data_IF_307878665265
#
_entry.id   IF_307878665265
#
_cell.length_a   1.000
_cell.length_b   1.000
_cell.length_c   1.000
_cell.angle_alpha   90.00
_cell.angle_beta   90.00
_cell.angle_gamma   90.00
#
_symmetry.space_group_name_H-M   'P 1'
#
loop_
_entity.id
_entity.type
_entity.pdbx_description
1 polymer ?
#
# COMPACT_ATOMS: atom_id res chain seq x y z
N UNK A 1 -9.71 -0.02 29.73
CA UNK A 1 -8.88 0.67 28.40
C UNK A 1 -8.28 0.13 28.35
N UNK A 2 -7.91 -0.74 26.48
CA UNK A 2 -7.45 -1.26 25.89
C UNK A 2 -5.98 -0.19 25.39
N UNK A 3 -4.96 -0.69 25.50
CA UNK A 3 -3.71 -0.48 25.18
C UNK A 3 -3.25 -0.73 23.31
N UNK A 4 -3.92 -0.88 23.01
CA UNK A 4 -4.33 -1.35 21.24
C UNK A 4 -5.79 -0.85 21.14
N UNK A 5 -6.05 0.33 20.07
CA UNK A 5 -7.69 -0.31 19.26
C UNK A 5 -6.87 -0.40 17.91
N UNK A 6 -7.27 -1.95 17.54
CA UNK A 6 -7.21 -2.28 16.28
C UNK A 6 -8.71 -1.83 15.49
N UNK A 7 -8.55 -1.21 14.69
CA UNK A 7 -9.60 -1.55 13.52
C UNK A 7 -9.11 -1.25 11.92
N UNK A 8 -10.52 -1.82 11.22
CA UNK A 8 -10.12 -2.20 9.72
C UNK A 8 -11.59 -1.81 9.30
N UNK A 9 -11.72 -0.69 8.35
CA UNK A 9 -12.30 0.49 7.86
C UNK A 9 -11.83 1.40 6.30
N UNK A 10 -12.56 2.32 5.94
CA UNK A 10 -11.84 2.92 4.71
C UNK A 10 -11.73 4.09 5.20
N UNK A 11 -10.96 4.82 4.44
CA UNK A 11 -10.34 6.31 5.05
C UNK A 11 -11.45 7.28 5.44
N UNK A 12 -12.30 7.49 5.31
CA UNK A 12 -13.43 7.99 5.02
C UNK A 12 -13.98 8.16 7.11
N UNK A 13 -13.53 6.62 7.14
CA UNK A 13 -13.69 6.37 8.96
C UNK A 13 -12.66 6.86 9.74
N UNK A 14 -11.63 7.15 8.96
CA UNK A 14 -10.69 7.75 10.36
C UNK A 14 -10.63 8.68 10.70
N UNK A 15 -11.28 9.58 10.89
CA UNK A 15 -11.68 10.98 11.51
C UNK A 15 -12.23 10.12 12.45
N UNK A 16 -13.45 9.81 12.36
CA UNK A 16 -14.72 9.34 12.81
C UNK A 16 -13.83 8.96 14.15
N UNK A 17 -13.22 7.77 14.11
CA UNK A 17 -12.29 6.77 14.74
C UNK A 17 -11.98 7.17 16.00
N UNK A 18 -11.13 8.06 15.58
CA UNK A 18 -10.06 9.07 16.05
C UNK A 18 -10.50 10.07 17.07
N UNK A 19 -11.76 10.39 16.77
CA UNK A 19 -12.10 11.35 17.44
C UNK A 19 -13.38 10.72 18.33
N UNK A 20 -14.04 9.71 17.97
CA UNK A 20 -15.30 9.48 19.23
C UNK A 20 -13.96 8.25 19.86
N UNK A 21 -12.80 7.74 19.75
CA UNK A 21 -12.31 7.08 20.61
C UNK A 21 -11.87 8.14 21.50
N UNK A 22 -11.43 9.61 21.58
CA UNK A 22 -11.45 10.03 22.33
C UNK A 22 -12.34 10.63 23.40
N UNK A 23 -13.47 11.15 22.81
CA UNK A 23 -14.99 11.64 23.36
C UNK A 23 -15.67 10.60 24.22
N UNK A 24 -15.36 9.51 24.02
CA UNK A 24 -16.34 8.33 24.72
C UNK A 24 -14.82 7.85 26.36
N UNK A 25 -13.60 8.73 25.89
CA UNK A 25 -12.59 8.71 27.34
C UNK A 25 -11.83 7.51 27.22
N UNK A 26 -11.62 7.10 25.84
CA UNK A 26 -10.79 5.90 25.55
C UNK A 26 -9.12 6.56 25.57
N UNK A 27 -8.08 6.18 25.97
CA UNK A 27 -6.63 6.76 25.55
C UNK A 27 -6.12 5.54 25.58
N UNK A 28 -6.07 4.55 24.22
CA UNK A 28 -5.47 3.50 24.07
C UNK A 28 -4.05 4.03 23.66
N UNK A 29 -2.89 3.73 24.15
CA UNK A 29 -1.17 4.00 23.34
C UNK A 29 -1.05 4.05 21.88
N UNK A 30 -1.68 3.14 21.46
CA UNK A 30 -1.91 3.11 19.39
C UNK A 30 -3.16 2.77 19.52
N UNK A 31 -3.53 3.81 18.09
CA UNK A 31 -4.59 3.42 17.67
C UNK A 31 -4.63 3.05 15.85
N UNK A 32 -4.33 1.80 15.46
CA UNK A 32 -4.21 0.98 14.74
C UNK A 32 -4.95 0.48 13.61
N UNK A 33 -4.87 1.30 12.39
CA UNK A 33 -5.21 0.96 11.16
C UNK A 33 -5.23 0.22 10.25
N UNK A 34 -6.22 -0.77 9.82
CA UNK A 34 -5.64 -1.85 8.35
C UNK A 34 -5.90 -1.19 7.54
N UNK A 35 -4.98 -1.38 6.42
CA UNK A 35 -5.02 -0.53 5.04
C UNK A 35 -6.85 -0.65 4.25
N UNK A 36 -7.44 0.27 3.72
CA UNK A 36 -7.07 1.79 3.12
C UNK A 36 -7.74 2.11 4.69
N UNK A 37 -7.22 2.84 5.79
CA UNK A 37 -7.22 3.04 6.92
C UNK A 37 -7.43 4.73 7.30
N UNK A 38 -6.19 4.78 6.70
CA UNK A 38 -5.80 6.92 7.52
C UNK A 38 -5.27 7.24 5.78
N UNK A 39 -6.15 8.32 5.47
CA UNK A 39 -6.12 9.37 4.16
C UNK A 39 -4.21 10.11 4.12
N UNK A 40 -4.16 10.29 3.30
CA UNK A 40 -3.33 11.09 3.16
C UNK A 40 -3.32 12.65 3.45
N UNK A 41 -2.65 12.77 3.95
CA UNK A 41 -3.32 14.16 4.90
C UNK A 41 -3.59 14.23 6.28
N UNK A 42 -3.90 13.05 6.55
CA UNK A 42 -4.33 13.03 8.25
C UNK A 42 -3.04 13.36 9.42
N UNK A 43 -1.76 13.27 8.42
CA UNK A 43 -0.54 13.71 9.54
C UNK A 43 -0.62 15.15 10.17
N UNK A 44 -1.31 15.87 9.28
CA UNK A 44 -1.37 17.44 9.56
C UNK A 44 -3.09 17.59 10.74
N UNK A 45 -3.64 16.24 10.81
CA UNK A 45 -4.97 16.37 11.91
C UNK A 45 -4.34 16.21 13.34
N UNK A 46 -4.56 16.90 14.23
CA UNK A 46 -4.11 16.79 15.62
C UNK A 46 -4.67 15.40 16.36
N UNK A 47 -5.32 14.50 15.27
CA UNK A 47 -5.56 13.33 15.83
C UNK A 47 -4.72 12.33 15.41
N UNK A 48 -3.61 12.69 14.68
CA UNK A 48 -2.52 11.84 14.19
C UNK A 48 -1.61 11.41 15.36
N UNK A 49 -1.71 11.88 16.43
CA UNK A 49 -0.90 11.47 17.50
C UNK A 49 -1.11 10.19 18.18
N UNK A 50 -0.38 8.91 18.60
CA UNK A 50 -0.70 8.03 18.36
C UNK A 50 -1.24 6.96 17.47
N UNK A 51 -1.17 7.37 16.38
CA UNK A 51 -1.89 6.56 15.37
C UNK A 51 -0.73 6.08 14.47
N UNK A 52 -1.20 4.57 13.96
CA UNK A 52 -0.50 3.95 13.36
C UNK A 52 -1.25 3.16 12.14
N UNK A 53 -0.76 2.26 10.84
CA UNK A 53 -1.23 1.51 10.25
C UNK A 53 -0.38 1.02 9.21
N UNK A 54 -0.74 0.15 8.20
CA UNK A 54 -0.44 -0.66 7.58
C UNK A 54 -0.76 0.13 6.38
N UNK A 55 0.35 -0.27 5.06
CA UNK A 55 0.46 -0.08 3.85
C UNK A 55 0.97 -0.24 3.14
N UNK A 56 0.89 -0.87 1.86
CA UNK A 56 2.18 -1.29 0.90
C UNK A 56 2.99 -0.64 0.15
N UNK A 57 2.39 0.70 0.37
CA UNK A 57 3.65 1.80 -0.39
C UNK A 57 3.35 2.73 0.51
N UNK A 58 4.68 3.88 0.19
CA UNK A 58 4.81 5.12 0.20
C UNK A 58 5.60 6.00 -0.55
N UNK A 59 5.21 6.65 -1.16
CA UNK A 59 5.61 7.56 -1.94
C UNK A 59 7.32 8.25 -1.29
N UNK A 60 7.68 7.57 -0.44
CA UNK A 60 9.46 8.57 0.06
C UNK A 60 9.84 6.90 -0.10
N UNK A 61 9.21 5.71 -0.51
CA UNK A 61 10.29 4.62 -0.42
C UNK A 61 11.41 4.47 -1.81
N UNK A 62 12.66 4.64 -1.15
CA UNK A 62 13.58 4.78 -2.02
C UNK A 62 14.27 3.87 -3.08
N UNK A 63 13.75 2.67 -3.78
CA UNK A 63 13.66 2.10 -4.70
C UNK A 63 13.08 2.44 -5.96
N UNK A 64 13.91 2.31 -6.86
CA UNK A 64 14.05 3.31 -8.31
C UNK A 64 12.79 3.46 -9.05
N UNK A 65 12.04 2.20 -8.88
CA UNK A 65 10.94 2.48 -9.74
C UNK A 65 9.71 2.78 -8.80
N UNK A 66 9.54 3.06 -7.68
CA UNK A 66 8.71 4.12 -7.03
C UNK A 66 8.99 5.30 -7.37
N UNK A 67 10.80 5.55 -7.07
CA UNK A 67 11.14 7.41 -7.26
C UNK A 67 10.18 7.55 -8.52
N UNK A 68 10.31 6.50 -9.93
CA UNK A 68 9.79 6.87 -11.26
C UNK A 68 8.77 6.88 -11.49
N UNK A 69 8.12 6.32 -10.68
CA UNK A 69 6.73 6.29 -10.76
C UNK A 69 6.04 7.56 -10.22
N UNK A 70 6.38 8.05 -8.71
CA UNK A 70 6.64 9.54 -8.18
C UNK A 70 6.77 10.69 -8.88
N UNK A 71 7.75 10.48 -9.68
CA UNK A 71 8.24 11.55 -10.80
C UNK A 71 7.04 11.55 -12.26
N UNK A 72 6.78 10.56 -12.26
CA UNK A 72 6.05 10.41 -13.54
C UNK A 72 4.19 11.11 -13.39
N UNK A 73 3.83 10.39 -11.85
CA UNK A 73 2.82 10.94 -11.57
C UNK A 73 2.85 12.69 -11.12
N UNK A 74 3.69 12.83 -10.86
CA UNK A 74 3.36 14.26 -10.39
C UNK A 74 3.90 15.26 -11.92
N UNK A 75 4.24 15.04 -12.89
CA UNK A 75 4.40 15.36 -13.89
C UNK A 75 2.68 15.71 -14.55
N UNK A 76 2.30 14.42 -14.22
CA UNK A 76 0.91 14.55 -15.19
C UNK A 76 0.00 14.64 -13.97
N UNK A 77 0.07 14.66 -12.70
CA UNK A 77 -1.08 14.87 -12.19
C UNK A 77 -1.19 15.60 -11.12
N UNK A 78 0.25 16.28 -10.50
CA UNK A 78 0.58 17.09 -9.66
C UNK A 78 1.02 15.89 -8.33
N UNK A 79 0.85 16.51 -7.05
CA UNK A 79 0.98 15.64 -6.25
C UNK A 79 0.35 14.20 -5.78
N UNK A 80 1.10 13.38 -5.30
CA UNK A 80 0.33 11.85 -5.53
C UNK A 80 -0.84 12.44 -3.65
N UNK A 81 -1.63 11.81 -4.62
CA UNK A 81 -2.94 12.03 -3.40
C UNK A 81 -3.34 10.54 -2.71
N UNK A 82 -3.10 9.82 -3.54
CA UNK A 82 -3.86 8.41 -3.49
C UNK A 82 -2.70 7.26 -2.42
N UNK A 83 -2.92 6.64 -1.69
CA UNK A 83 -1.37 5.49 -0.73
C UNK A 83 -1.39 4.50 -2.03
N UNK A 84 -1.32 2.96 -1.72
CA UNK A 84 -0.92 2.04 -2.86
C UNK A 84 -1.56 1.79 -3.73
N UNK A 85 -2.92 2.76 -3.89
CA UNK A 85 -4.22 2.27 -5.08
C UNK A 85 -3.47 2.72 -6.45
N UNK A 86 -3.11 3.80 -6.50
CA UNK A 86 -2.28 4.55 -7.94
C UNK A 86 -1.16 3.52 -8.38
N UNK A 87 0.44 3.37 -7.77
CA UNK A 87 0.75 2.66 -7.72
C UNK A 87 0.39 1.08 -8.28
N UNK A 88 -0.77 0.77 -7.87
CA UNK A 88 -1.23 -0.50 -7.58
C UNK A 88 -1.84 -0.75 -9.15
N UNK A 89 -2.54 0.01 -9.09
CA UNK A 89 -3.51 0.23 -10.84
C UNK A 89 -2.44 0.25 -11.92
N UNK A 90 -1.18 1.43 -11.55
CA UNK A 90 -0.29 1.67 -12.23
C UNK A 90 0.84 -0.46 -12.96
N UNK A 91 1.27 -0.79 -11.96
CA UNK A 91 1.43 -2.25 -11.70
C UNK A 91 0.56 -2.90 -12.47
N UNK A 92 -0.72 -3.21 -11.78
CA UNK A 92 -1.66 -4.04 -12.83
C UNK A 92 -1.89 -3.79 -14.48
N UNK A 93 -2.01 -2.60 -14.77
CA UNK A 93 -2.11 -1.81 -16.30
C UNK A 93 -0.46 -2.62 -16.81
N UNK A 94 0.47 -2.02 -16.22
CA UNK A 94 1.61 -2.62 -16.96
C UNK A 94 2.07 -4.13 -16.91
N UNK A 95 1.59 -4.85 -16.03
CA UNK A 95 2.03 -6.30 -15.96
C UNK A 95 0.84 -6.77 -16.94
N UNK A 96 -0.13 -6.46 -17.28
CA UNK A 96 -1.13 -7.11 -18.48
C UNK A 96 -0.78 -6.54 -19.58
N UNK A 97 0.21 -5.68 -19.71
CA UNK A 97 0.63 -4.86 -21.15
C UNK A 97 1.36 -5.90 -21.65
N UNK A 98 2.49 -6.37 -20.33
CA UNK A 98 3.98 -7.01 -20.66
C UNK A 98 3.13 -8.60 -20.97
N UNK A 99 2.48 -9.12 -20.61
CA UNK A 99 2.24 -10.18 -20.56
C UNK A 99 1.24 -10.32 -21.70
N UNK A 100 0.59 -9.41 -22.24
CA UNK A 100 0.17 -9.41 -23.40
C UNK A 100 0.61 -8.95 -24.95
N UNK A 101 1.86 -8.56 -24.51
CA UNK A 101 3.21 -8.63 -25.45
C UNK A 101 3.53 -9.68 -25.49
N UNK A 102 4.01 -10.16 -24.74
CA UNK A 102 4.70 -11.51 -24.79
C UNK A 102 3.78 -12.93 -24.90
N UNK A 103 2.28 -13.17 -25.12
CA UNK A 103 1.82 -13.65 -25.36
C UNK A 103 1.36 -13.84 -27.14
N UNK A 104 1.77 -12.39 -27.72
CA UNK A 104 1.37 -12.11 -29.41
C UNK A 104 -0.17 -12.18 -29.31
N UNK A 105 -0.80 -11.90 -28.63
CA UNK A 105 -2.31 -12.28 -28.36
C UNK A 105 -3.15 -11.54 -27.59
N UNK A 106 -4.33 -11.17 -28.04
CA UNK A 106 -5.06 -10.88 -27.31
C UNK A 106 -6.08 -12.20 -26.65
N UNK A 107 -5.89 -13.14 -26.48
CA UNK A 107 -6.26 -14.43 -26.30
C UNK A 107 -6.07 -14.32 -24.78
N UNK A 108 -7.61 -14.07 -23.90
CA UNK A 108 -7.00 -14.41 -22.14
C UNK A 108 -6.09 -15.53 -21.67
N UNK A 109 -6.30 -16.56 -22.17
CA UNK A 109 -5.86 -17.83 -21.89
C UNK A 109 -4.52 -17.77 -22.02
N UNK A 110 -4.08 -17.46 -23.14
CA UNK A 110 -2.76 -17.02 -23.58
C UNK A 110 -1.73 -16.12 -22.70
N UNK A 111 -2.56 -14.58 -22.74
CA UNK A 111 -2.25 -13.73 -21.43
C UNK A 111 -2.03 -14.16 -20.11
N UNK A 112 -2.92 -15.10 -19.93
CA UNK A 112 -3.22 -15.41 -18.24
C UNK A 112 -1.96 -16.35 -18.40
N UNK A 113 -1.05 -17.22 -19.05
CA UNK A 113 -0.40 -17.90 -19.12
C UNK A 113 1.09 -17.06 -19.17
N UNK A 114 0.95 -16.36 -19.72
CA UNK A 114 2.20 -15.09 -19.62
C UNK A 114 2.81 -14.34 -18.90
N UNK A 115 1.60 -13.82 -18.24
CA UNK A 115 1.32 -13.30 -16.78
C UNK A 115 1.80 -14.33 -15.58
N UNK A 116 1.82 -15.64 -15.68
CA UNK A 116 2.39 -16.43 -14.85
C UNK A 116 3.87 -16.64 -14.49
N UNK A 117 4.27 -16.35 -15.56
CA UNK A 117 5.48 -16.42 -16.09
C UNK A 117 6.36 -15.02 -15.78
N UNK A 118 5.36 -13.93 -15.46
CA UNK A 118 5.98 -12.72 -15.88
C UNK A 118 6.97 -12.71 -14.57
N UNK A 119 7.85 -11.68 -14.60
CA UNK A 119 8.72 -11.42 -13.45
C UNK A 119 9.17 -9.80 -13.77
N UNK A 120 8.58 -8.94 -13.06
CA UNK A 120 9.48 -7.32 -13.14
C UNK A 120 9.55 -6.48 -11.87
N UNK A 121 10.58 -5.47 -12.28
CA UNK A 121 10.62 -4.24 -10.97
C UNK A 121 9.05 -3.43 -11.05
N UNK A 122 8.85 -3.27 -9.42
CA UNK A 122 7.72 -2.82 -9.45
C UNK A 122 7.91 -1.24 -8.37
N UNK A 123 7.01 -0.20 -8.35
CA UNK A 123 7.22 0.84 -6.67
C UNK A 123 6.77 -0.25 -5.87
N UNK A 124 6.46 -1.56 -5.63
CA UNK A 124 6.31 -2.09 -4.45
C UNK A 124 7.60 -2.97 -4.20
N UNK A 125 8.56 -2.80 -5.37
CA UNK A 125 9.33 -3.95 -5.25
C UNK A 125 9.59 -5.01 -6.43
N UNK A 126 9.93 -6.48 -6.03
CA UNK A 126 9.88 -7.52 -7.50
C UNK A 126 9.00 -7.71 -7.32
N UNK A 127 7.77 -8.08 -8.36
CA UNK A 127 6.76 -9.27 -8.45
C UNK A 127 7.10 -9.94 -9.35
N UNK A 128 6.30 -11.34 -9.22
CA UNK A 128 6.82 -12.23 -9.98
C UNK A 128 5.69 -13.52 -9.11
N UNK A 129 5.11 -14.02 -10.53
CA UNK A 129 4.26 -15.09 -9.72
C UNK A 129 4.23 -16.04 -9.64
N UNK A 130 3.95 -16.85 -8.89
CA UNK A 130 3.56 -18.39 -8.47
C UNK A 130 2.93 -18.55 -8.17
N UNK A 131 2.37 -20.76 -8.19
CA UNK A 131 2.06 -21.09 -7.60
C UNK A 131 1.22 -20.89 -6.00
N UNK A 132 0.34 -20.41 -5.65
CA UNK A 132 -0.45 -20.62 -3.88
C UNK A 132 0.18 -21.65 -3.27
N UNK A 133 0.83 -21.54 -2.33
CA UNK A 133 0.50 -22.56 -1.36
C UNK A 133 -0.27 -23.39 -0.83
N UNK A 134 -1.85 -22.39 -0.80
CA UNK A 134 -2.90 -23.03 -0.28
C UNK A 134 -3.67 -23.49 -1.28
N UNK A 135 -2.96 -24.12 -2.80
CA UNK A 135 -3.59 -24.91 -3.82
C UNK A 135 -4.80 -23.85 -4.13
N UNK A 136 -5.27 -22.70 -3.89
CA UNK A 136 -7.25 -22.29 -3.87
C UNK A 136 -6.65 -21.33 -5.26
N UNK A 137 -5.56 -20.90 -5.10
CA UNK A 137 -5.67 -19.70 -6.30
C UNK A 137 -4.39 -19.99 -7.10
N UNK A 138 -4.39 -19.96 -8.17
CA UNK A 138 -3.10 -20.57 -9.13
C UNK A 138 -1.65 -19.59 -9.09
N UNK A 139 -2.03 -18.64 -9.22
CA UNK A 139 -0.87 -17.90 -8.87
C UNK A 139 -0.99 -16.38 -7.54
N UNK A 140 0.14 -16.28 -7.46
CA UNK A 140 0.22 -15.22 -6.05
C UNK A 140 1.37 -14.19 -6.43
N UNK A 141 1.18 -12.55 -6.78
CA UNK A 141 2.20 -12.15 -7.38
C UNK A 141 2.66 -11.60 -6.44
N UNK A 142 2.27 -10.74 -5.57
CA UNK A 142 2.89 -10.21 -4.47
C UNK A 142 3.00 -10.88 -2.66
N UNK A 143 3.24 -11.26 -2.29
CA UNK A 143 3.41 -11.93 -0.81
C UNK A 143 3.77 -10.76 0.42
N UNK A 144 3.52 -10.92 1.67
CA UNK A 144 3.79 -10.11 2.90
C UNK A 144 4.69 -8.94 2.78
N UNK A 145 5.93 -9.62 2.04
CA UNK A 145 7.18 -8.52 1.83
C UNK A 145 6.37 -7.01 1.25
N UNK A 146 5.89 -6.95 0.75
CA UNK A 146 5.51 -5.72 0.41
C UNK A 146 4.53 -4.30 1.31
N UNK A 147 4.23 -5.49 2.58
CA UNK A 147 3.78 -4.57 3.39
C UNK A 147 4.40 -3.87 4.48
N UNK A 148 4.29 -2.52 4.88
CA UNK A 148 5.28 -1.99 5.73
C UNK A 148 4.22 -1.21 6.68
N UNK A 149 4.21 -1.10 8.09
CA UNK A 149 3.60 -0.19 8.83
C UNK A 149 4.72 0.93 9.25
N UNK A 150 3.24 1.82 9.04
CA UNK A 150 3.74 3.48 9.58
C UNK A 150 3.40 4.28 10.98
N UNK A 151 4.23 5.08 11.28
CA UNK A 151 3.87 6.02 11.93
C UNK A 151 3.24 7.20 12.13
N UNK A 152 2.80 7.94 12.62
CA UNK A 152 2.76 9.58 12.37
C UNK A 152 3.38 10.14 13.68
N UNK A 153 4.58 10.70 12.99
CA UNK A 153 6.14 11.47 13.81
C UNK A 153 6.01 12.52 13.46
N UNK A 154 5.76 13.49 14.11
CA UNK A 154 5.99 15.22 13.72
C UNK A 154 4.96 15.31 13.02
N UNK A 155 4.32 15.35 12.52
CA UNK A 155 3.31 15.68 11.32
C UNK A 155 3.67 14.79 10.08
N UNK A 156 4.72 13.58 10.34
CA UNK A 156 4.80 13.17 9.14
C UNK A 156 4.64 11.45 9.26
N UNK A 157 4.46 11.05 8.07
CA UNK A 157 3.95 9.83 8.02
C UNK A 157 5.39 8.63 7.69
N UNK A 158 5.62 7.91 8.48
CA UNK A 158 7.23 7.47 8.50
C UNK A 158 6.84 6.53 8.97
N UNK A 159 7.76 5.13 7.35
CA UNK A 159 7.75 3.96 7.96
C UNK A 159 8.47 3.30 9.07
N UNK A 160 7.87 2.19 9.46
CA UNK A 160 9.00 2.02 11.27
C UNK A 160 8.46 0.66 10.94
N UNK A 161 8.57 -0.72 10.82
CA UNK A 161 8.48 -1.59 10.50
C UNK A 161 8.40 -2.08 8.85
N UNK A 162 9.04 -2.91 7.95
CA UNK A 162 10.09 -3.85 8.59
C UNK A 162 10.93 -2.27 8.80
N UNK A 163 12.40 -2.82 9.07
CA UNK A 163 13.12 -1.87 9.59
C UNK A 163 14.20 -1.57 8.73
N UNK A 164 14.67 -2.29 7.17
CA UNK A 164 15.38 -1.94 6.25
C UNK A 164 14.20 -0.86 5.33
N UNK A 165 13.01 -1.00 5.85
CA UNK A 165 12.05 0.17 5.00
C UNK A 165 11.80 1.37 6.03
N UNK A 166 12.13 1.36 7.25
CA UNK A 166 12.18 2.41 8.27
C UNK A 166 13.37 3.32 8.05
N UNK A 167 12.50 5.17 8.01
CA UNK A 167 13.47 6.15 7.94
C UNK A 167 13.55 7.02 9.02
#
# INVERSE_FOLDING_TARGET
>A
QPDILYWIGYDVDALPIAAQTRQVGLRPKLIYGAPPSWPIGFEKNPLSQDVAGMTAWLPTLSNLESRRFVEAYRKKYGEVTEEYMAPMGYVIAKSLALAAERAGSADKNRIAEALAGLTMDTPFGRLSFKPSDTGKTRYQGFGPEIWLQFQYIQGTRRPVFPKEKAS
#
